data_IF_193327053882
#
_entry.id   IF_193327053882
#
_cell.length_a   1.000
_cell.length_b   1.000
_cell.length_c   1.000
_cell.angle_alpha   90.00
_cell.angle_beta   90.00
_cell.angle_gamma   90.00
#
_symmetry.space_group_name_H-M   'P 1'
#
loop_
_entity.id
_entity.type
_entity.pdbx_description
1 polymer ?
#
# COMPACT_ATOMS: atom_id res chain seq x y z
N UNK A 1 6.94 5.87 19.99
CA UNK A 1 7.44 4.57 19.55
C UNK A 1 7.89 4.64 18.18
N UNK A 2 8.79 5.06 17.07
CA UNK A 2 9.43 5.05 16.23
C UNK A 2 8.76 3.62 15.66
N UNK A 3 7.87 3.90 14.18
CA UNK A 3 7.19 2.57 13.28
C UNK A 3 7.59 2.83 11.87
N UNK A 4 8.20 1.63 11.41
CA UNK A 4 8.31 2.06 10.13
C UNK A 4 6.95 0.40 9.42
N UNK A 5 6.36 1.58 8.79
CA UNK A 5 5.31 0.47 8.13
C UNK A 5 6.00 0.32 6.64
N UNK A 6 6.12 -1.32 6.15
CA UNK A 6 6.50 -1.36 5.09
C UNK A 6 5.49 -1.74 3.60
N UNK A 7 5.41 -1.16 3.52
CA UNK A 7 4.11 -0.98 2.09
C UNK A 7 4.54 -1.59 0.60
N UNK A 8 5.07 -2.50 0.34
CA UNK A 8 5.66 -2.47 -0.69
C UNK A 8 4.50 -4.25 -0.98
N UNK A 9 4.36 -4.19 -2.33
CA UNK A 9 3.85 -5.20 -3.37
C UNK A 9 2.24 -4.83 -4.49
N UNK A 10 2.38 -5.27 -4.98
CA UNK A 10 2.00 -5.08 -6.30
C UNK A 10 0.53 -5.12 -6.35
N UNK A 11 -0.25 -6.15 -5.36
CA UNK A 11 -1.67 -6.58 -5.09
C UNK A 11 -2.72 -7.13 -6.49
N UNK A 12 -1.73 -7.16 -7.71
CA UNK A 12 -2.04 -7.74 -8.63
C UNK A 12 -3.15 -9.31 -8.39
N UNK A 13 -3.12 -9.62 -7.27
CA UNK A 13 -3.96 -10.99 -6.88
C UNK A 13 -5.36 -10.58 -6.03
N UNK A 14 -5.75 -9.54 -6.20
CA UNK A 14 -7.10 -8.24 -5.94
C UNK A 14 -7.58 -7.37 -7.30
N UNK A 15 -6.75 -7.95 -8.29
CA UNK A 15 -7.39 -7.53 -9.28
C UNK A 15 -8.85 -7.82 -9.37
N UNK A 16 -9.90 -6.80 -9.91
CA UNK A 16 -9.58 -5.67 -10.70
C UNK A 16 -9.62 -4.70 -9.55
N UNK A 17 -9.51 -4.56 -8.21
CA UNK A 17 -9.45 -3.10 -7.56
C UNK A 17 -8.05 -2.73 -7.58
N UNK A 18 -7.00 -3.59 -7.58
CA UNK A 18 -5.74 -3.26 -7.66
C UNK A 18 -4.94 -2.92 -9.33
N UNK A 19 -3.69 -2.35 -9.35
CA UNK A 19 -3.24 -2.02 -11.09
C UNK A 19 -2.09 -1.98 -9.99
N UNK A 20 -1.30 -1.05 -11.02
CA UNK A 20 0.52 -0.63 -10.69
C UNK A 20 0.14 0.75 -9.86
N UNK A 21 -0.50 1.82 -9.86
CA UNK A 21 -0.20 2.77 -8.40
C UNK A 21 -0.96 1.96 -7.49
N UNK A 22 -2.42 1.56 -7.78
CA UNK A 22 -3.26 1.10 -6.65
C UNK A 22 -3.23 0.13 -5.96
N UNK A 23 -2.12 -0.22 -5.08
CA UNK A 23 -2.23 -1.28 -4.39
C UNK A 23 -2.97 -1.87 -3.65
N UNK A 24 -3.34 -3.16 -2.75
CA UNK A 24 -3.90 -3.63 -2.04
C UNK A 24 -4.37 -2.66 -1.10
N UNK A 25 -3.21 -2.09 -0.09
CA UNK A 25 -3.51 -1.50 1.11
C UNK A 25 -4.04 -0.53 0.81
N UNK A 26 -4.39 0.23 -0.42
CA UNK A 26 -5.50 1.74 -0.50
C UNK A 26 -6.44 1.24 -1.20
N UNK A 27 -6.92 0.48 -1.42
CA UNK A 27 -8.41 0.23 -1.63
C UNK A 27 -9.22 0.07 -0.29
N UNK A 28 -10.56 0.49 -0.35
CA UNK A 28 -11.62 0.78 0.84
C UNK A 28 -12.36 -0.01 1.02
N UNK A 29 -12.44 -0.73 1.41
CA UNK A 29 -13.04 -1.64 1.79
C UNK A 29 -13.72 -2.07 3.34
N UNK A 30 -13.45 -1.86 4.00
CA UNK A 30 -13.38 -1.95 5.61
C UNK A 30 -14.34 -0.62 6.13
N UNK A 31 -15.14 -0.95 6.05
CA UNK A 31 -16.43 -0.13 7.63
C UNK A 31 -15.48 0.41 8.77
N UNK A 32 -15.90 2.03 8.88
CA UNK A 32 -15.54 2.61 9.86
C UNK A 32 -17.08 2.68 11.17
N UNK A 33 -16.86 2.65 12.10
CA UNK A 33 -17.62 2.98 13.11
C UNK A 33 -18.56 4.23 12.65
N UNK A 34 -18.27 5.10 11.78
CA UNK A 34 -19.17 6.14 10.89
C UNK A 34 -19.91 5.81 10.05
N UNK A 35 -19.87 4.57 9.97
CA UNK A 35 -19.99 3.98 7.72
C UNK A 35 -19.43 4.34 6.79
N UNK A 36 -18.49 5.34 6.77
CA UNK A 36 -17.51 5.51 6.03
C UNK A 36 -16.65 4.48 5.67
N UNK A 37 -15.56 3.84 4.49
CA UNK A 37 -15.21 3.11 3.89
C UNK A 37 -13.88 3.70 4.41
N UNK A 38 -12.77 2.76 4.65
CA UNK A 38 -11.55 2.89 5.19
C UNK A 38 -10.72 1.70 4.15
N UNK A 39 -9.41 2.56 4.13
CA UNK A 39 -8.37 1.60 3.58
C UNK A 39 -7.67 0.72 4.41
N UNK A 40 -6.78 -0.62 3.90
CA UNK A 40 -5.94 -1.10 5.53
C UNK A 40 -5.14 0.11 5.57
N UNK A 41 -3.97 1.04 4.78
CA UNK A 41 -3.46 1.79 6.14
C UNK A 41 -4.24 2.98 6.03
N UNK A 42 -4.87 2.94 5.80
CA UNK A 42 -6.02 4.29 6.65
C UNK A 42 -6.22 3.53 8.13
N UNK A 43 -6.83 2.18 8.12
CA UNK A 43 -7.07 1.28 9.08
C UNK A 43 -5.87 1.27 10.24
N UNK A 44 -4.99 0.44 9.54
CA UNK A 44 -3.78 0.56 10.28
C UNK A 44 -2.94 2.36 11.01
N UNK A 45 -3.01 3.02 10.49
CA UNK A 45 -2.34 4.43 10.77
C UNK A 45 -3.29 4.64 12.41
N UNK A 46 -4.58 4.43 11.57
CA UNK A 46 -6.01 5.06 12.68
C UNK A 46 -5.83 4.16 14.32
N UNK A 47 -5.24 2.74 14.34
CA UNK A 47 -5.15 2.06 15.36
C UNK A 47 -3.87 2.32 15.65
N UNK A 48 -3.26 2.48 14.97
CA UNK A 48 -1.55 2.51 15.91
C UNK A 48 -1.55 3.95 16.70
N UNK A 49 -2.71 5.27 16.02
CA UNK A 49 -2.73 6.38 16.30
C UNK A 49 -3.60 6.34 17.98
N UNK A 50 -4.82 5.27 17.59
CA UNK A 50 -5.53 4.92 19.04
C UNK A 50 -4.58 4.39 20.20
N UNK A 51 -3.68 3.67 19.87
CA UNK A 51 -2.64 2.68 20.70
C UNK A 51 -1.71 4.16 21.25
N UNK A 52 -1.07 4.76 20.50
CA UNK A 52 0.16 5.54 20.41
C UNK A 52 0.07 6.67 20.02
N UNK A 53 -0.64 8.17 20.76
CA UNK A 53 -0.83 8.95 19.89
C UNK A 53 0.42 9.84 19.32
N UNK A 54 1.72 9.41 20.09
CA UNK A 54 3.11 10.32 19.86
C UNK A 54 3.66 9.48 19.14
N UNK A 55 3.06 7.75 18.62
CA UNK A 55 4.02 7.48 17.23
C UNK A 55 4.32 8.01 16.19
N UNK A 56 5.59 8.17 16.12
CA UNK A 56 6.13 8.54 14.66
C UNK A 56 6.14 7.59 13.65
N UNK A 57 5.06 7.75 12.65
CA UNK A 57 4.88 6.87 11.56
C UNK A 57 5.52 7.01 10.50
N UNK A 58 6.70 5.96 10.15
CA UNK A 58 7.08 6.34 8.74
C UNK A 58 7.05 5.26 7.76
N UNK A 59 6.48 5.72 6.34
CA UNK A 59 6.47 4.45 5.28
C UNK A 59 7.03 4.40 4.27
N UNK A 60 7.93 2.75 4.57
CA UNK A 60 8.69 2.38 3.07
C UNK A 60 7.94 1.86 2.22
N UNK A 61 7.92 2.73 1.13
CA UNK A 61 6.79 2.67 -0.30
C UNK A 61 7.54 2.79 -1.56
N UNK A 62 7.26 2.80 -2.46
CA UNK A 62 8.09 2.79 -3.89
C UNK A 62 6.77 4.53 -4.42
N UNK A 63 7.85 5.62 -5.39
CA UNK A 63 7.12 6.62 -6.24
C UNK A 63 5.68 6.91 -6.24
N UNK A 64 5.39 5.11 -7.15
CA UNK A 64 3.82 5.33 -7.13
C UNK A 64 2.60 5.51 -6.46
N UNK A 65 3.18 4.84 -5.20
CA UNK A 65 2.18 5.20 -4.39
C UNK A 65 2.05 6.17 -3.50
N UNK A 66 3.09 7.13 -3.15
CA UNK A 66 3.11 8.31 -2.12
C UNK A 66 1.85 9.48 -2.55
N UNK A 67 1.45 9.17 -3.77
CA UNK A 67 0.12 10.12 -4.27
C UNK A 67 -1.27 9.88 -3.43
N UNK A 68 -0.67 8.17 -3.28
CA UNK A 68 -2.20 7.82 -2.90
C UNK A 68 -2.45 7.52 -0.85
N UNK A 69 -0.58 7.60 -0.48
CA UNK A 69 -0.74 7.98 0.84
C UNK A 69 -0.93 9.69 1.46
N UNK A 70 -0.28 10.62 0.73
CA UNK A 70 -0.96 11.74 1.19
C UNK A 70 -2.04 11.98 0.72
N UNK A 71 -2.85 11.76 -0.13
CA UNK A 71 -4.51 11.62 -0.19
C UNK A 71 -5.16 11.25 0.77
N UNK A 72 -4.44 10.02 1.54
CA UNK A 72 -4.96 8.57 2.60
C UNK A 72 -5.38 9.42 3.62
N UNK A 73 -3.48 9.63 3.93
CA UNK A 73 -3.10 9.75 5.65
C UNK A 73 -2.97 11.16 5.86
N UNK A 74 -2.81 11.99 4.69
CA UNK A 74 -2.17 13.61 4.83
C UNK A 74 -1.02 13.61 4.47
N UNK A 75 -0.23 14.83 5.19
CA UNK A 75 1.04 14.91 5.06
C UNK A 75 1.96 14.61 6.12
N UNK A 76 1.43 14.42 7.12
CA UNK A 76 1.96 14.33 8.42
C UNK A 76 3.02 12.90 8.61
N UNK A 77 2.87 12.10 7.90
CA UNK A 77 3.49 10.95 8.14
C UNK A 77 4.73 11.14 6.88
N UNK A 78 5.89 10.28 7.64
CA UNK A 78 7.19 10.00 7.06
C UNK A 78 7.27 9.51 6.14
N UNK A 79 7.73 9.40 4.58
CA UNK A 79 7.76 8.71 3.92
C UNK A 79 9.38 8.53 3.59
N UNK A 80 9.43 7.30 3.47
CA UNK A 80 10.92 6.82 2.84
C UNK A 80 10.72 6.36 1.18
N UNK A 81 10.67 6.84 0.78
CA UNK A 81 11.02 5.89 -0.74
C UNK A 81 11.58 5.82 -1.37
N UNK A 82 11.36 4.55 -1.85
CA UNK A 82 12.14 3.35 -2.66
C UNK A 82 12.07 3.69 -4.06
N UNK A 83 13.46 3.91 -4.85
CA UNK A 83 13.60 3.75 -6.34
C UNK A 83 13.07 3.14 -7.22
N UNK A 84 13.05 2.20 -6.78
CA UNK A 84 13.24 0.53 -7.07
C UNK A 84 12.64 -0.47 -6.04
N UNK A 85 12.08 -1.24 -7.09
CA UNK A 85 11.90 -2.66 -5.24
C UNK A 85 13.25 -3.41 -5.53
N UNK A 86 13.53 -3.65 -4.61
CA UNK A 86 14.73 -3.87 -3.88
C UNK A 86 14.48 -5.39 -2.57
N UNK A 87 13.10 -5.73 -2.98
CA UNK A 87 12.86 -6.53 -1.42
C UNK A 87 13.12 -6.07 -0.15
N UNK A 88 12.87 -6.31 1.27
CA UNK A 88 12.68 -5.78 2.41
C UNK A 88 13.87 -5.59 3.12
N UNK A 89 15.11 -5.93 2.95
CA UNK A 89 16.30 -5.46 3.76
C UNK A 89 16.48 -4.20 3.35
N UNK A 90 16.91 -4.11 1.78
CA UNK A 90 17.23 -2.55 1.19
C UNK A 90 16.33 -1.71 2.03
N UNK A 91 14.86 -2.01 1.47
CA UNK A 91 13.83 -1.30 2.19
C UNK A 91 14.01 -0.82 3.54
N UNK A 92 14.50 -1.74 4.32
CA UNK A 92 14.33 -1.62 6.00
C UNK A 92 15.74 -0.45 5.81
N UNK A 93 16.93 -0.77 5.26
CA UNK A 93 18.26 -0.14 5.10
C UNK A 93 17.61 1.53 4.83
N UNK A 94 17.58 1.49 3.77
CA UNK A 94 16.88 3.25 3.14
C UNK A 94 16.07 3.86 4.69
N UNK A 95 15.01 3.17 5.10
CA UNK A 95 14.31 3.89 5.78
C UNK A 95 15.10 4.27 7.21
N UNK A 96 15.53 2.89 7.51
CA UNK A 96 16.47 3.78 8.78
C UNK A 96 17.67 4.29 8.32
N UNK A 97 18.52 4.61 7.30
CA UNK A 97 18.84 6.14 6.81
C UNK A 97 18.14 7.40 7.00
N UNK A 98 16.70 7.22 6.62
CA UNK A 98 15.81 7.89 6.58
C UNK A 98 15.73 8.76 7.95
N UNK A 99 15.55 7.87 8.69
CA UNK A 99 15.05 7.72 10.50
C UNK A 99 15.93 8.83 10.71
N UNK A 100 17.23 8.20 10.40
CA UNK A 100 18.72 9.11 11.12
C UNK A 100 18.93 10.24 10.61
N UNK A 101 19.12 10.24 9.39
CA UNK A 101 19.65 11.86 8.47
C UNK A 101 18.35 12.89 8.51
N UNK A 102 17.18 12.62 8.14
CA UNK A 102 16.06 13.03 7.68
C UNK A 102 15.05 13.53 8.90
N UNK A 103 14.61 12.00 9.38
CA UNK A 103 14.11 12.76 10.59
C UNK A 103 14.73 12.80 12.20
N UNK A 104 15.83 12.95 12.07
CA UNK A 104 17.05 13.02 13.70
C UNK A 104 16.82 11.98 14.78
N UNK A 105 16.21 10.62 14.38
CA UNK A 105 16.45 9.79 15.33
C UNK A 105 17.29 9.19 15.40
N UNK A 106 17.56 9.47 16.84
CA UNK A 106 18.70 8.96 17.57
C UNK A 106 19.17 7.20 17.93
N UNK A 107 20.18 7.01 17.57
CA UNK A 107 20.86 5.39 17.25
C UNK A 107 20.18 4.58 18.25
N UNK A 108 20.16 5.29 19.90
CA UNK A 108 19.86 4.10 20.60
C UNK A 108 18.61 3.87 20.28
N UNK A 109 17.59 4.57 20.14
CA UNK A 109 15.95 4.70 19.75
C UNK A 109 15.85 3.33 19.27
N UNK A 110 15.19 3.07 19.71
CA UNK A 110 13.87 1.62 19.21
C UNK A 110 13.48 1.61 17.79
N UNK A 111 13.75 1.16 16.88
CA UNK A 111 12.20 1.13 15.89
C UNK A 111 11.45 -0.24 15.53
N UNK A 112 10.37 -0.03 15.11
CA UNK A 112 9.61 -1.75 14.97
C UNK A 112 9.44 -0.90 13.33
N UNK A 113 9.28 -2.56 13.03
CA UNK A 113 9.57 -2.56 11.35
C UNK A 113 8.26 -3.93 11.44
N UNK A 114 7.16 -3.32 10.84
CA UNK A 114 5.67 -4.56 9.98
C UNK A 114 5.42 -3.70 8.91
N UNK A 115 5.24 -4.90 8.59
CA UNK A 115 3.95 -4.52 7.18
C UNK A 115 2.74 -4.15 7.64
N UNK A 116 2.39 -3.47 6.50
CA UNK A 116 1.16 -2.65 6.36
C UNK A 116 -0.24 -3.19 6.24
N UNK A 117 0.00 -4.17 5.53
CA UNK A 117 -1.14 -5.49 4.91
C UNK A 117 -2.00 -6.30 5.71
N UNK A 118 -1.25 -6.74 6.86
CA UNK A 118 -2.22 -7.51 7.98
C UNK A 118 -3.19 -7.02 8.50
N UNK A 119 -4.38 -7.80 8.14
CA UNK A 119 -5.82 -7.62 9.46
C UNK A 119 -5.50 -8.17 10.52
N UNK A 120 -5.66 -7.19 11.31
CA UNK A 120 -4.96 -7.47 12.85
C UNK A 120 -6.29 -6.50 13.71
N UNK A 121 -6.18 -6.58 14.74
CA UNK A 121 -7.25 -5.91 15.95
C UNK A 121 -5.82 -4.84 16.69
N UNK A 122 -6.59 -4.17 17.73
CA UNK A 122 -5.64 -3.49 18.40
C UNK A 122 -5.04 -3.76 19.93
N UNK A 123 -5.25 -4.61 20.02
CA UNK A 123 -4.04 -5.62 20.86
C UNK A 123 -2.81 -5.94 19.68
N UNK A 124 -2.45 -6.02 18.73
CA UNK A 124 -1.96 -6.04 17.56
C UNK A 124 -0.48 -4.50 17.66
N UNK A 125 -1.30 -3.70 17.96
CA UNK A 125 -0.85 -2.43 17.97
C UNK A 125 0.32 -2.19 19.51
N UNK A 126 -0.94 -2.41 20.61
CA UNK A 126 -0.02 -2.51 21.99
C UNK A 126 0.90 -3.63 22.02
N UNK A 127 1.34 -4.88 21.17
CA UNK A 127 2.30 -5.81 21.34
C UNK A 127 3.31 -4.88 20.25
N UNK A 128 3.00 -4.39 19.49
CA UNK A 128 4.10 -3.55 18.59
C UNK A 128 4.64 -2.24 19.67
N UNK A 129 3.88 -1.72 20.18
CA UNK A 129 4.51 -1.19 21.36
C UNK A 129 4.89 -1.79 22.29
N UNK A 130 5.11 -2.83 22.73
CA UNK A 130 5.84 -3.31 23.84
C UNK A 130 6.76 -4.27 23.54
N UNK A 131 7.10 -4.36 21.64
CA UNK A 131 8.31 -4.76 21.09
C UNK A 131 9.03 -3.81 20.96
N UNK A 132 8.79 -2.74 20.95
CA UNK A 132 9.57 -1.47 21.00
C UNK A 132 9.63 -1.45 22.02
N UNK A 133 9.28 -0.99 23.23
CA UNK A 133 9.84 -0.72 24.59
C UNK A 133 10.93 -2.32 25.16
N UNK A 134 10.82 -3.33 24.00
CA UNK A 134 11.32 -4.38 24.67
C UNK A 134 12.64 -4.22 23.88
N UNK A 135 12.71 -3.73 23.17
CA UNK A 135 13.85 -3.90 22.27
C UNK A 135 14.78 -2.21 22.74
N UNK A 136 14.27 -1.10 23.77
CA UNK A 136 14.86 -0.47 23.96
C UNK A 136 15.52 -1.17 24.77
N UNK A 137 15.40 -2.38 26.03
CA UNK A 137 16.15 -2.04 26.74
C UNK A 137 16.79 -3.62 27.05
N UNK A 138 16.46 -4.53 25.63
CA UNK A 138 16.93 -6.07 25.57
C UNK A 138 18.19 -5.72 25.35
N UNK A 139 19.46 -6.70 25.81
CA UNK A 139 20.67 -7.08 25.25
C UNK A 139 20.78 -7.62 24.07
N UNK A 140 19.56 -8.45 23.20
CA UNK A 140 19.28 -8.70 21.96
C UNK A 140 19.65 -7.54 21.01
N UNK A 141 20.08 -7.98 19.75
CA UNK A 141 20.27 -7.04 19.16
C UNK A 141 18.48 -7.24 18.18
N UNK A 142 18.11 -8.35 17.73
CA UNK A 142 16.28 -8.26 17.05
C UNK A 142 15.72 -8.70 18.38
N UNK A 143 14.38 -8.48 18.07
CA UNK A 143 12.84 -8.90 19.01
C UNK A 143 11.61 -9.24 17.76
N UNK A 144 12.33 -10.39 17.67
CA UNK A 144 10.50 -10.58 16.58
C UNK A 144 9.46 -11.01 17.23
N UNK A 145 8.49 -9.97 16.57
CA UNK A 145 6.92 -10.71 17.14
C UNK A 145 6.84 -12.43 16.34
N UNK A 146 6.15 -13.29 17.37
CA UNK A 146 6.01 -14.57 16.98
C UNK A 146 4.76 -15.17 16.96
N UNK A 147 3.82 -15.43 15.98
CA UNK A 147 2.58 -15.59 15.64
C UNK A 147 2.25 -17.03 16.00
N UNK A 148 1.01 -17.31 16.81
CA UNK A 148 0.83 -18.36 17.14
C UNK A 148 0.30 -18.85 15.62
N UNK A 149 0.57 -20.07 15.23
CA UNK A 149 0.28 -20.87 13.86
C UNK A 149 -0.74 -21.90 14.28
N UNK A 150 -1.85 -21.49 12.87
CA UNK A 150 -2.98 -21.95 13.05
C UNK A 150 -2.96 -23.59 12.46
N UNK A 151 -1.78 -23.56 11.53
CA UNK A 151 -1.26 -24.55 10.52
C UNK A 151 -0.19 -24.81 9.76
N UNK A 152 0.07 -26.19 9.36
CA UNK A 152 1.73 -26.02 8.33
C UNK A 152 1.81 -25.30 7.51
N UNK A 153 2.46 -23.89 7.38
CA UNK A 153 2.70 -23.39 6.04
C UNK A 153 3.64 -23.36 5.40
N UNK A 154 3.97 -23.48 4.31
CA UNK A 154 5.13 -23.35 3.45
C UNK A 154 5.58 -21.54 3.12
N UNK A 155 4.30 -20.68 3.70
CA UNK A 155 4.91 -19.37 2.86
C UNK A 155 5.47 -18.43 3.98
N UNK A 156 5.36 -19.15 5.67
CA UNK A 156 5.73 -18.28 6.30
C UNK A 156 7.81 -18.40 6.75
N UNK A 157 8.01 -17.47 7.59
CA UNK A 157 9.44 -18.12 7.95
C UNK A 157 8.60 -18.63 9.05
N UNK A 158 9.69 -19.58 10.44
CA UNK A 158 9.64 -20.27 12.04
C UNK A 158 10.12 -19.76 12.52
N UNK A 159 10.07 -19.23 13.89
CA UNK A 159 10.81 -18.91 15.04
C UNK A 159 10.88 -20.18 15.72
N UNK A 160 11.85 -20.64 16.06
CA UNK A 160 11.39 -21.35 17.39
C UNK A 160 12.71 -21.02 18.75
N UNK A 161 11.87 -20.69 19.25
CA UNK A 161 11.89 -20.28 20.76
C UNK A 161 12.54 -21.35 21.70
N UNK A 162 13.36 -20.95 22.29
CA UNK A 162 14.16 -22.14 23.67
C UNK A 162 13.19 -22.13 24.92
N UNK A 163 12.16 -21.25 25.10
CA UNK A 163 11.36 -21.42 26.16
C UNK A 163 9.67 -21.40 26.05
N UNK A 164 8.79 -20.74 26.97
CA UNK A 164 7.50 -20.92 25.90
C UNK A 164 6.90 -19.13 27.09
N UNK A 165 8.05 -18.99 27.94
CA UNK A 165 7.56 -17.41 28.37
C UNK A 165 7.48 -16.49 27.08
N UNK A 166 6.56 -15.50 27.30
CA UNK A 166 6.31 -14.59 26.75
C UNK A 166 7.13 -13.77 25.65
N UNK A 167 8.20 -13.61 26.10
CA UNK A 167 9.59 -13.01 25.68
C UNK A 167 10.39 -14.32 25.94
N UNK A 168 11.08 -14.83 25.04
CA UNK A 168 12.40 -15.77 25.09
C UNK A 168 13.20 -15.29 23.95
N UNK A 169 14.63 -16.14 24.58
CA UNK A 169 15.62 -16.36 23.35
C UNK A 169 15.42 -17.41 22.12
N UNK A 170 15.32 -16.97 21.40
CA UNK A 170 15.46 -17.83 20.16
C UNK A 170 16.35 -18.94 19.81
N UNK A 171 16.27 -19.95 19.61
CA UNK A 171 17.28 -20.98 19.46
C UNK A 171 17.66 -21.30 17.74
N UNK A 172 16.80 -21.02 16.92
CA UNK A 172 16.50 -20.93 15.26
C UNK A 172 15.59 -20.23 14.44
N UNK A 173 16.24 -19.59 13.16
CA UNK A 173 14.88 -19.44 12.61
C UNK A 173 15.15 -20.00 11.38
N UNK A 174 14.62 -20.10 10.97
CA UNK A 174 13.83 -21.00 9.16
C UNK A 174 12.90 -20.23 8.13
N UNK A 175 13.45 -19.52 7.09
CA UNK A 175 12.42 -19.23 6.26
C UNK A 175 12.16 -20.04 5.67
N UNK A 176 10.54 -20.04 5.07
CA UNK A 176 9.73 -20.99 4.04
C UNK A 176 10.36 -22.29 4.15
N UNK A 177 9.97 -23.54 5.39
CA UNK A 177 10.46 -24.48 5.21
C UNK A 177 9.19 -25.74 4.32
N UNK A 178 9.47 -26.87 3.91
CA UNK A 178 8.42 -27.57 3.35
C UNK A 178 7.20 -27.68 4.64
N UNK A 179 6.47 -28.54 3.92
CA UNK A 179 5.01 -28.67 4.87
C UNK A 179 5.13 -29.29 6.25
N UNK A 180 6.18 -30.60 5.87
CA UNK A 180 6.64 -31.72 6.68
C UNK A 180 7.58 -31.06 7.65
N UNK A 181 8.56 -30.55 7.33
CA UNK A 181 9.44 -29.76 8.70
C UNK A 181 8.57 -28.53 9.53
N UNK A 182 7.65 -28.07 8.57
CA UNK A 182 6.84 -26.82 9.03
C UNK A 182 5.89 -27.61 10.40
N UNK A 183 5.28 -28.52 9.82
CA UNK A 183 4.59 -29.62 11.60
C UNK A 183 5.66 -29.87 12.19
N UNK A 184 6.71 -30.77 12.35
CA UNK A 184 7.76 -30.53 13.09
C UNK A 184 8.11 -29.91 14.05
N UNK A 185 8.03 -28.72 13.43
CA UNK A 185 8.37 -27.10 14.08
C UNK A 185 7.34 -26.93 14.88
N UNK A 186 6.37 -26.39 14.36
CA UNK A 186 5.22 -26.39 15.00
C UNK A 186 4.76 -27.28 16.32
N UNK A 187 5.00 -28.87 16.74
CA UNK A 187 5.07 -29.70 17.52
C UNK A 187 6.17 -29.24 18.61
N UNK A 188 7.20 -28.31 18.45
CA UNK A 188 8.33 -28.02 18.72
C UNK A 188 8.35 -26.53 19.76
N UNK A 189 6.82 -26.20 19.30
CA UNK A 189 6.56 -24.91 19.43
C UNK A 189 7.17 -23.74 18.55
N UNK A 190 7.15 -23.78 17.67
CA UNK A 190 7.81 -22.89 16.52
C UNK A 190 6.21 -21.49 16.64
N UNK A 191 6.79 -20.62 16.22
CA UNK A 191 6.14 -19.27 16.01
C UNK A 191 6.40 -18.84 14.20
N UNK A 192 5.22 -18.29 13.98
CA UNK A 192 5.36 -17.97 12.50
C UNK A 192 5.87 -16.71 12.79
N UNK A 193 6.98 -16.04 11.78
CA UNK A 193 7.74 -15.03 11.71
C UNK A 193 6.73 -14.22 10.69
N UNK A 194 6.03 -13.06 11.07
CA UNK A 194 5.09 -12.36 10.39
C UNK A 194 5.64 -10.77 9.63
N UNK A 195 6.98 -11.18 9.80
CA UNK A 195 7.88 -10.07 8.96
C UNK A 195 7.40 -8.79 10.06
N UNK A 196 7.66 -8.97 11.45
CA UNK A 196 7.55 -8.17 12.49
C UNK A 196 9.38 -7.85 13.35
N UNK A 197 9.57 -6.71 13.49
CA UNK A 197 11.38 -6.29 13.77
C UNK A 197 10.99 -5.05 14.70
N UNK A 198 11.58 -5.25 15.78
CA UNK A 198 12.26 -4.18 16.44
C UNK A 198 13.69 -4.29 16.57
N UNK A 199 14.24 -3.19 16.85
CA UNK A 199 15.98 -2.94 17.17
C UNK A 199 15.89 -1.78 17.46
N UNK A 200 17.27 -1.45 18.77
CA UNK A 200 17.74 0.02 18.02
C UNK A 200 18.51 0.32 16.52
N UNK A 201 17.97 1.54 16.14
CA UNK A 201 18.54 2.33 14.78
C UNK A 201 19.80 2.06 14.76
N UNK A 202 20.75 2.39 15.36
CA UNK A 202 22.22 2.33 15.62
C UNK A 202 22.57 0.46 15.06
N UNK A 203 21.64 -0.54 15.72
CA UNK A 203 21.94 -1.45 14.93
C UNK A 203 21.88 -1.91 13.51
N UNK A 204 20.49 -1.93 13.03
CA UNK A 204 20.06 -2.05 11.65
C UNK A 204 21.30 -1.36 11.04
N UNK A 205 20.92 0.08 11.42
CA UNK A 205 22.41 1.23 10.18
C UNK A 205 23.94 -0.07 10.16
N UNK A 206 24.15 -0.13 11.20
CA UNK A 206 25.37 -0.97 11.42
C UNK A 206 25.27 -2.26 10.82
N UNK A 207 24.65 -2.76 10.31
CA UNK A 207 24.44 -4.67 9.38
C UNK A 207 23.83 -3.46 8.26
N UNK A 208 23.49 -2.27 7.67
CA UNK A 208 23.20 -2.09 6.46
C UNK A 208 24.76 -1.46 5.71
N UNK A 209 25.68 -0.67 6.69
CA UNK A 209 26.76 -0.35 6.36
C UNK A 209 28.12 -1.84 6.06
N UNK A 210 27.71 -3.09 6.57
CA UNK A 210 28.45 -3.89 6.89
C UNK A 210 27.92 -4.77 5.23
N UNK A 211 26.98 -4.73 4.62
CA UNK A 211 26.87 -5.20 3.47
C UNK A 211 26.31 -4.02 2.36
N UNK A 212 25.77 -2.72 2.69
CA UNK A 212 25.79 -2.34 1.70
C UNK A 212 27.15 -0.82 1.92
N UNK A 213 27.55 -0.45 0.62
CA UNK A 213 28.59 0.68 0.97
C UNK A 213 27.80 2.00 0.60
N UNK A 214 27.26 2.66 1.72
CA UNK A 214 27.17 4.32 1.40
C UNK A 214 27.69 4.91 2.72
N UNK A 215 27.25 6.67 2.64
CA UNK A 215 27.56 7.11 3.65
C UNK A 215 26.37 7.96 4.39
N UNK A 216 25.18 8.30 3.83
CA UNK A 216 23.78 8.49 4.12
C UNK A 216 22.80 8.19 3.31
N UNK A 217 21.63 8.98 4.07
CA UNK A 217 20.03 8.66 3.09
C UNK A 217 20.31 8.55 1.34
N UNK A 218 20.96 9.77 0.99
CA UNK A 218 20.76 10.52 -0.34
C UNK A 218 22.00 9.70 -0.80
N UNK A 219 22.97 9.27 -0.17
CA UNK A 219 23.82 8.24 -1.43
C UNK A 219 23.61 7.07 -1.15
N UNK A 220 22.60 6.24 -0.54
CA UNK A 220 22.09 5.04 -0.15
C UNK A 220 20.80 5.17 -1.63
N UNK A 221 19.82 6.12 -1.36
CA UNK A 221 19.08 6.44 -2.29
C UNK A 221 19.61 6.44 -4.02
N UNK A 222 21.01 7.27 -3.83
CA UNK A 222 20.93 7.14 -5.66
C UNK A 222 21.84 5.80 -5.99
N UNK A 223 21.99 4.93 -5.01
CA UNK A 223 22.68 3.61 -5.19
C UNK A 223 21.36 2.42 -5.20
N UNK A 224 20.53 2.91 -4.77
CA UNK A 224 19.68 1.70 -4.64
C UNK A 224 18.91 0.82 -5.45
N UNK A 225 19.08 1.60 -7.01
CA UNK A 225 19.12 0.75 -8.01
C UNK A 225 20.10 -0.23 -8.30
N UNK A 226 21.31 -0.42 -7.58
CA UNK A 226 22.73 -1.40 -7.93
C UNK A 226 22.60 -2.12 -7.16
N UNK A 227 21.80 -2.02 -6.03
CA UNK A 227 21.22 -3.30 -4.94
C UNK A 227 21.01 -4.42 -4.87
N UNK A 228 21.84 -5.48 -4.03
CA UNK A 228 20.58 -7.07 -4.24
C UNK A 228 19.51 -7.41 -3.97
N UNK A 229 18.41 -7.52 -4.89
CA UNK A 229 17.26 -7.96 -4.31
C UNK A 229 17.18 -8.99 -2.67
N UNK A 230 17.11 -8.76 -1.80
CA UNK A 230 17.05 -9.71 -0.49
C UNK A 230 16.47 -9.14 0.43
N UNK A 231 15.53 -10.64 0.91
CA UNK A 231 14.77 -9.80 2.29
C UNK A 231 15.39 -9.92 3.52
N UNK A 232 15.23 -9.09 4.45
CA UNK A 232 15.59 -8.90 6.27
C UNK A 232 15.68 -10.08 6.77
N UNK A 233 15.26 -11.19 6.16
CA UNK A 233 14.80 -12.85 6.75
C UNK A 233 16.49 -13.18 6.25
N UNK A 234 16.65 -13.20 4.90
CA UNK A 234 18.11 -13.72 4.74
C UNK A 234 18.94 -13.19 4.77
N UNK A 235 18.60 -11.49 4.46
CA UNK A 235 20.39 -10.67 4.93
C UNK A 235 20.62 -10.60 6.50
N UNK A 236 20.00 -10.41 7.68
CA UNK A 236 20.49 -10.06 8.93
C UNK A 236 19.73 -11.55 9.67
N UNK A 237 18.04 -11.75 9.63
CA UNK A 237 18.09 -12.61 10.52
C UNK A 237 18.38 -14.16 10.74
N UNK A 238 18.65 -14.61 9.53
CA UNK A 238 19.64 -15.88 9.13
C UNK A 238 20.67 -16.22 10.39
N UNK A 239 21.46 -15.01 10.11
CA UNK A 239 22.77 -14.56 10.92
C UNK A 239 22.82 -13.82 12.01
N UNK A 240 21.61 -13.52 12.63
CA UNK A 240 22.33 -12.93 14.16
C UNK A 240 21.90 -14.59 14.92
N UNK A 241 22.56 -13.96 15.59
CA UNK A 241 22.41 -15.61 17.11
C UNK A 241 21.86 -14.67 18.54
N UNK A 242 21.89 -13.03 18.46
CA UNK A 242 21.55 -12.45 19.58
C UNK A 242 19.90 -11.84 19.40
N UNK A 243 19.16 -12.84 19.13
CA UNK A 243 17.48 -12.77 18.81
C UNK A 243 16.35 -13.67 19.80
N UNK A 244 15.93 -12.13 20.46
CA UNK A 244 14.78 -12.62 21.18
C UNK A 244 13.12 -12.99 20.61
N UNK A 245 12.09 -13.37 20.89
CA UNK A 245 10.78 -13.49 20.29
C UNK A 245 9.79 -12.92 21.57
N UNK A 246 8.72 -12.48 21.12
CA UNK A 246 7.76 -11.98 21.76
C UNK A 246 6.68 -12.76 20.89
N UNK A 247 5.68 -13.33 21.97
CA UNK A 247 4.80 -14.25 21.18
C UNK A 247 3.60 -13.46 21.28
N UNK A 248 2.86 -13.59 20.16
CA UNK A 248 1.32 -13.38 20.19
C UNK A 248 0.16 -14.07 19.25
N UNK A 249 -1.01 -14.23 20.11
CA UNK A 249 -1.71 -15.21 20.44
C UNK A 249 -2.71 -14.53 19.74
N UNK A 250 -2.94 -13.17 19.17
CA UNK A 250 -4.62 -12.33 18.56
C UNK A 250 -4.76 -12.58 17.46
N UNK A 251 -5.96 -11.60 16.49
CA UNK A 251 -6.14 -12.04 15.38
C UNK A 251 -4.90 -11.35 14.54
N UNK A 252 -4.19 -12.32 13.92
CA UNK A 252 -3.29 -11.59 12.46
C UNK A 252 -4.04 -12.69 11.39
N UNK A 253 -4.32 -12.37 9.72
CA UNK A 253 -4.97 -12.49 8.91
C UNK A 253 -4.27 -11.78 7.94
N UNK A 254 -3.34 -12.36 6.58
CA UNK A 254 -3.07 -12.20 5.47
C UNK A 254 -3.73 -12.24 4.33
N UNK A 255 -4.47 -10.63 3.63
CA UNK A 255 -5.22 -10.31 3.07
C UNK A 255 -4.90 -10.42 1.64
N UNK A 256 -4.30 -11.57 1.51
CA UNK A 256 -3.27 -11.48 -0.02
C UNK A 256 -4.08 -11.81 -1.24
N UNK A 257 -5.42 -12.62 -0.83
CA UNK A 257 -6.54 -13.07 -1.43
C UNK A 257 -7.58 -12.72 -1.75
N UNK A 258 -8.48 -12.83 -2.71
CA UNK A 258 -10.26 -12.80 -2.75
C UNK A 258 -10.61 -13.58 -1.42
N UNK A 259 -9.97 -14.96 -1.64
CA UNK A 259 -10.73 -15.37 -0.51
C UNK A 259 -10.69 -15.22 0.72
N UNK A 260 -9.28 -14.91 1.34
CA UNK A 260 -9.11 -14.26 2.61
C UNK A 260 -9.52 -12.89 2.69
N UNK A 261 -9.48 -11.85 1.89
CA UNK A 261 -9.96 -10.70 1.52
C UNK A 261 -11.66 -10.65 2.37
N UNK A 262 -12.40 -11.92 1.60
CA UNK A 262 -14.02 -11.69 1.73
C UNK A 262 -14.30 -12.45 3.05
N UNK A 263 -13.32 -13.22 4.12
CA UNK A 263 -13.62 -13.61 5.04
C UNK A 263 -13.34 -12.32 6.10
N UNK A 264 -12.52 -10.75 5.82
CA UNK A 264 -12.64 -9.79 6.34
C UNK A 264 -13.34 -8.91 6.36
N UNK A 265 -14.96 -8.84 5.45
CA UNK A 265 -15.39 -8.40 5.46
C UNK A 265 -16.49 -8.29 5.94
N UNK A 266 -17.16 -7.45 6.72
CA UNK A 266 -17.86 -7.14 7.42
C UNK A 266 -19.79 -6.90 6.40
N UNK A 267 -19.78 -6.76 5.40
CA UNK A 267 -20.88 -7.21 4.59
C UNK A 267 -20.59 -7.82 3.57
N UNK A 268 -21.51 -8.46 2.66
CA UNK A 268 -21.37 -9.35 1.94
C UNK A 268 -21.56 -8.47 0.46
N UNK A 269 -21.81 -7.37 0.22
CA UNK A 269 -21.56 -6.39 -0.80
C UNK A 269 -21.43 -4.82 -0.43
N UNK A 270 -20.10 -4.27 -1.07
CA UNK A 270 -19.77 -2.82 -0.91
C UNK A 270 -20.36 -2.13 -2.76
N UNK A 271 -20.78 -1.26 -2.50
CA UNK A 271 -21.21 -1.05 -3.99
C UNK A 271 -22.59 -1.28 -4.35
N UNK A 272 -23.20 -1.23 -5.53
CA UNK A 272 -24.51 -1.44 -5.54
C UNK A 272 -24.96 -3.28 -6.19
N UNK A 273 -25.22 -4.00 -5.36
CA UNK A 273 -25.31 -5.27 -5.77
C UNK A 273 -26.28 -5.91 -4.96
N UNK A 274 -27.80 -6.46 -5.59
CA UNK A 274 -28.41 -7.34 -5.41
C UNK A 274 -28.38 -8.66 -5.28
N UNK A 275 -29.19 -9.45 -4.36
CA UNK A 275 -28.88 -11.31 -4.40
C UNK A 275 -29.95 -11.96 -4.31
N UNK A 276 -30.22 -12.92 -4.92
CA UNK A 276 -31.56 -13.94 -4.87
C UNK A 276 -31.06 -14.60 -3.23
N UNK A 277 -32.73 -15.31 -2.81
CA UNK A 277 -32.23 -16.13 -1.68
C UNK A 277 -31.55 -17.67 -1.86
N UNK A 278 -31.21 -18.05 -2.68
CA UNK A 278 -29.97 -19.04 -3.16
C UNK A 278 -28.67 -19.01 -3.53
N UNK A 279 -28.42 -17.31 -3.26
CA UNK A 279 -26.74 -17.04 -3.12
C UNK A 279 -26.11 -17.84 -1.76
N UNK A 280 -25.46 -18.04 -1.67
CA UNK A 280 -24.71 -18.26 -0.52
C UNK A 280 -23.02 -18.30 -0.29
N UNK A 281 -22.51 -17.67 0.65
CA UNK A 281 -21.50 -17.15 0.43
C UNK A 281 -20.45 -16.22 -0.84
N UNK A 282 -21.41 -15.20 -1.03
CA UNK A 282 -21.35 -14.80 -2.03
C UNK A 282 -21.03 -13.00 -1.72
N UNK A 283 -19.78 -12.68 -2.21
CA UNK A 283 -19.41 -11.50 -2.15
C UNK A 283 -19.42 -10.45 -3.10
N UNK A 284 -19.68 -9.13 -3.42
CA UNK A 284 -19.65 -8.39 -4.27
C UNK A 284 -18.69 -7.05 -3.82
N UNK A 285 -17.56 -6.87 -4.72
CA UNK A 285 -17.03 -5.18 -4.53
C UNK A 285 -17.44 -5.04 -6.09
N UNK A 286 -18.19 -3.79 -6.18
CA UNK A 286 -18.59 -3.15 -7.41
C UNK A 286 -18.36 -1.59 -7.05
N UNK A 287 -17.73 -1.27 -7.99
CA UNK A 287 -16.70 0.22 -8.08
C UNK A 287 -17.20 1.05 -9.30
N UNK A 288 -18.34 0.09 -9.88
CA UNK A 288 -19.30 1.03 -11.00
C UNK A 288 -20.59 1.35 -11.08
N UNK A 289 -20.52 2.51 -11.62
CA UNK A 289 -21.77 2.94 -11.18
C UNK A 289 -23.14 2.78 -11.55
N UNK A 290 -22.96 1.13 -11.79
CA UNK A 290 -24.39 0.34 -12.17
C UNK A 290 -24.85 -0.67 -11.50
N UNK A 291 -25.77 -1.60 -11.08
CA UNK A 291 -26.38 -2.38 -10.32
C UNK A 291 -25.48 -4.08 -10.74
N UNK A 292 -24.80 -5.13 -9.58
CA UNK A 292 -24.83 -6.27 -10.07
C UNK A 292 -25.80 -6.78 -9.08
N UNK A 293 -26.01 -7.90 -10.03
CA UNK A 293 -27.65 -8.99 -9.24
C UNK A 293 -26.87 -10.14 -9.80
N UNK A 294 -26.82 -10.77 -8.54
CA UNK A 294 -26.02 -12.37 -8.41
C UNK A 294 -27.49 -12.90 -7.85
N UNK A 295 -27.76 -14.14 -8.89
CA UNK A 295 -28.59 -15.27 -8.51
C UNK A 295 -27.92 -16.85 -7.99
N UNK A 296 -28.27 -17.46 -7.73
CA UNK A 296 -27.79 -18.67 -7.20
C UNK A 296 -26.43 -19.21 -7.79
N UNK A 297 -25.79 -18.29 -6.69
CA UNK A 297 -24.21 -18.46 -6.86
C UNK A 297 -23.68 -19.18 -5.34
N UNK A 298 -22.60 -19.83 -5.07
CA UNK A 298 -22.05 -20.30 -4.03
C UNK A 298 -20.69 -20.15 -4.53
N UNK A 299 -20.02 -19.60 -3.14
CA UNK A 299 -18.59 -19.58 -2.90
C UNK A 299 -17.71 -18.67 -4.07
N UNK A 300 -18.60 -17.24 -4.21
CA UNK A 300 -18.42 -16.64 -5.38
C UNK A 300 -17.90 -14.93 -4.78
N UNK A 301 -16.72 -14.77 -5.45
CA UNK A 301 -16.89 -13.42 -5.48
C UNK A 301 -17.04 -12.61 -6.75
N UNK A 302 -17.83 -11.99 -6.91
CA UNK A 302 -17.82 -10.45 -8.07
C UNK A 302 -17.49 -9.35 -7.59
N UNK A 303 -16.44 -9.14 -8.34
CA UNK A 303 -15.48 -7.67 -8.43
C UNK A 303 -15.57 -7.06 -9.88
N UNK A 304 -15.48 -5.29 -9.36
CA UNK A 304 -15.80 -5.02 -10.44
C UNK A 304 -15.69 -3.55 -10.30
N UNK A 305 -14.58 -2.52 -11.33
CA UNK A 305 -14.06 -1.41 -11.40
C UNK A 305 -13.63 -1.13 -12.69
N UNK A 306 -13.20 0.11 -13.03
CA UNK A 306 -13.18 0.46 -14.02
C UNK A 306 -11.54 -0.31 -14.58
N UNK A 307 -11.01 -1.21 -14.15
CA UNK A 307 -9.99 -1.92 -14.23
C UNK A 307 -10.64 -3.38 -15.22
N UNK A 308 -11.54 -3.67 -14.81
CA UNK A 308 -12.54 -4.98 -15.40
C UNK A 308 -13.12 -5.31 -14.08
N UNK A 309 -13.86 -6.88 -14.87
CA UNK A 309 -14.76 -7.47 -14.01
C UNK A 309 -14.17 -8.98 -13.65
N UNK A 310 -14.17 -9.24 -12.41
CA UNK A 310 -13.72 -10.84 -11.84
C UNK A 310 -15.29 -11.30 -11.53
N UNK A 311 -15.32 -12.86 -11.96
CA UNK A 311 -16.38 -13.65 -11.08
C UNK A 311 -15.33 -14.65 -10.98
N UNK A 312 -15.44 -15.08 -9.97
CA UNK A 312 -14.20 -16.36 -9.23
C UNK A 312 -14.81 -17.55 -8.09
N UNK A 313 -15.02 -18.23 -7.85
CA UNK A 313 -14.85 -18.96 -6.73
C UNK A 313 -13.76 -18.79 -6.28
N UNK A 314 -14.17 -18.87 -4.32
CA UNK A 314 -13.12 -18.06 -3.88
C UNK A 314 -11.75 -18.57 -3.41
N UNK A 315 -11.82 -19.89 -3.80
CA UNK A 315 -10.85 -20.83 -3.62
C UNK A 315 -9.47 -20.25 -4.97
N UNK A 316 -9.97 -20.20 -6.17
CA UNK A 316 -9.80 -20.55 -7.65
C UNK A 316 -9.13 -18.68 -7.41
N UNK A 317 -9.84 -18.09 -7.07
CA UNK A 317 -9.01 -16.70 -7.18
C UNK A 317 -7.44 -16.52 -6.40
N UNK A 318 -7.45 -16.85 -5.65
CA UNK A 318 -6.07 -17.34 -5.24
C UNK A 318 -5.19 -17.28 -6.35
N UNK A 319 -5.26 -18.00 -7.62
CA UNK A 319 -4.43 -18.54 -8.86
C UNK A 319 -4.47 -17.80 -9.96
N UNK A 320 -5.41 -16.14 -9.79
CA UNK A 320 -5.92 -15.44 -11.02
C UNK A 320 -4.07 -14.66 -11.54
N UNK A 321 -3.22 -14.76 -10.75
CA UNK A 321 -2.00 -13.84 -11.25
C UNK A 321 -1.56 -14.11 -12.38
N UNK A 322 -1.37 -15.31 -12.76
CA UNK A 322 -1.15 -15.62 -14.04
C UNK A 322 -2.09 -15.13 -15.42
N UNK A 323 -3.16 -15.18 -15.38
CA UNK A 323 -4.10 -14.44 -15.96
C UNK A 323 -3.84 -12.87 -16.39
N UNK A 324 -4.06 -12.55 -15.22
CA UNK A 324 -3.95 -11.00 -14.88
C UNK A 324 -2.92 -10.77 -15.57
N UNK A 325 -1.81 -11.19 -15.38
CA UNK A 325 -0.35 -11.04 -16.29
C UNK A 325 -0.57 -10.85 -17.85
N UNK A 326 -1.53 -11.50 -18.32
CA UNK A 326 -2.11 -11.26 -19.83
C UNK A 326 -2.73 -10.29 -20.43
N UNK A 327 -3.22 -9.51 -19.49
CA UNK A 327 -4.28 -8.41 -19.72
C UNK A 327 -3.54 -7.32 -19.77
N UNK A 328 -4.50 -6.52 -20.41
CA UNK A 328 -4.05 -5.46 -21.14
C UNK A 328 -4.20 -4.36 -19.60
N UNK A 329 -2.31 -3.78 -19.07
CA UNK A 329 -2.25 -3.03 -17.88
C UNK A 329 -2.60 -1.46 -17.81
N UNK A 330 -3.70 -1.26 -18.82
CA UNK A 330 -3.81 0.69 -18.80
C UNK A 330 -4.40 1.00 -17.19
N UNK A 331 -4.08 1.83 -16.68
CA UNK A 331 -4.34 2.46 -15.18
C UNK A 331 -5.47 3.19 -15.96
N UNK A 332 -6.89 2.85 -14.98
CA UNK A 332 -7.83 3.15 -15.67
C UNK A 332 -9.15 3.66 -14.42
N UNK A 333 -8.29 3.95 -13.14
CA UNK A 333 -8.34 4.78 -11.96
C UNK A 333 -7.40 4.63 -11.21
N UNK A 334 -6.85 6.29 -10.81
CA UNK A 334 -5.91 6.21 -9.53
C UNK A 334 -6.49 7.23 -9.00
N UNK A 335 -5.83 6.84 -7.35
CA UNK A 335 -5.63 8.41 -6.52
C UNK A 335 -4.39 9.40 -6.66
N UNK A 336 -4.87 10.19 -6.37
CA UNK A 336 -3.13 11.52 -6.61
C UNK A 336 -3.42 12.28 -5.90
N UNK A 337 -2.22 12.93 -5.18
CA UNK A 337 -1.90 13.63 -3.88
C UNK A 337 -3.51 15.36 -4.69
N UNK A 338 -3.79 15.35 -5.64
CA UNK A 338 -4.59 16.22 -5.60
C UNK A 338 -6.20 15.93 -5.95
N UNK A 339 -6.07 14.53 -5.37
CA UNK A 339 -7.75 14.02 -5.84
C UNK A 339 -7.51 12.77 -6.22
N UNK A 340 -8.38 12.57 -7.37
CA UNK A 340 -8.76 11.06 -8.43
C UNK A 340 -9.09 11.08 -9.64
N UNK A 341 -8.56 10.13 -10.71
CA UNK A 341 -9.22 9.97 -12.31
C UNK A 341 -9.85 8.92 -12.33
N UNK A 342 -10.81 9.16 -13.21
CA UNK A 342 -11.34 7.55 -13.53
C UNK A 342 -11.40 7.50 -15.29
N UNK A 343 -10.98 6.87 -16.09
CA UNK A 343 -11.06 6.57 -17.02
C UNK A 343 -12.45 5.84 -17.45
N UNK A 344 -13.74 6.58 -18.45
CA UNK A 344 -14.57 6.56 -18.77
C UNK A 344 -15.05 5.70 -20.27
N UNK A 345 -14.30 6.08 -20.91
CA UNK A 345 -14.28 5.54 -22.26
C UNK A 345 -13.44 5.45 -23.28
N UNK A 346 -12.43 4.64 -23.73
CA UNK A 346 -11.55 4.82 -24.48
C UNK A 346 -11.83 4.25 -26.24
N UNK A 347 -11.28 5.27 -27.02
CA UNK A 347 -11.38 4.78 -28.59
C UNK A 347 -10.12 5.14 -29.42
N UNK A 348 -9.65 4.87 -30.89
CA UNK A 348 -8.75 4.35 -31.45
C UNK A 348 -7.90 5.99 -31.19
N UNK A 349 -8.46 7.02 -31.32
CA UNK A 349 -7.77 8.51 -31.20
C UNK A 349 -8.45 9.18 -30.21
N UNK A 350 -9.30 8.65 -28.95
CA UNK A 350 -9.97 9.54 -28.08
C UNK A 350 -9.74 8.66 -26.73
N UNK A 351 -9.83 9.56 -25.66
CA UNK A 351 -9.94 8.83 -23.83
C UNK A 351 -10.47 10.07 -23.84
N UNK A 352 -11.43 9.68 -22.66
CA UNK A 352 -12.67 10.34 -21.79
C UNK A 352 -12.42 10.15 -20.33
N UNK A 353 -11.75 11.08 -19.80
CA UNK A 353 -11.43 10.55 -18.24
C UNK A 353 -12.74 11.62 -17.10
N UNK A 354 -13.09 11.16 -15.98
CA UNK A 354 -13.17 12.00 -15.12
C UNK A 354 -12.61 12.40 -14.24
N UNK A 355 -12.39 13.55 -13.71
CA UNK A 355 -11.35 13.87 -12.93
C UNK A 355 -12.49 14.83 -11.46
N UNK A 356 -11.43 14.31 -10.56
CA UNK A 356 -12.09 15.38 -9.57
C UNK A 356 -10.86 15.68 -8.23
N UNK A 357 -10.65 16.82 -8.39
CA UNK A 357 -9.72 17.58 -7.34
C UNK A 357 -10.40 17.99 -6.02
N UNK A 358 -9.10 17.74 -5.07
CA UNK A 358 -9.30 17.79 -4.00
C UNK A 358 -9.65 19.57 -3.38
N UNK A 359 -10.83 20.32 -2.54
CA UNK A 359 -10.45 21.95 -2.32
C UNK A 359 -9.42 22.05 -1.70
N UNK A 360 -8.72 23.34 -2.47
CA UNK A 360 -7.66 23.74 -2.48
C UNK A 360 -6.14 22.69 -2.53
N UNK A 361 -6.23 21.55 -3.66
CA UNK A 361 -5.73 21.53 -4.50
C UNK A 361 -5.42 21.87 -6.07
N UNK A 362 -3.97 21.23 -6.46
CA UNK A 362 -4.12 21.92 -8.14
C UNK A 362 -3.32 20.59 -8.65
N UNK A 363 -3.54 20.59 -10.08
CA UNK A 363 -2.73 18.99 -10.37
C UNK A 363 -1.13 19.88 -10.97
N UNK A 364 -0.34 19.38 -11.21
CA UNK A 364 1.09 19.75 -11.94
C UNK A 364 0.77 20.52 -13.24
N UNK A 365 1.52 22.14 -13.31
CA UNK A 365 1.58 22.42 -14.53
C UNK A 365 2.26 21.80 -15.57
N UNK A 366 1.84 21.63 -16.80
CA UNK A 366 2.35 19.83 -17.23
C UNK A 366 1.65 20.41 -19.04
N UNK A 367 2.21 19.98 -20.17
CA UNK A 367 1.65 19.93 -21.55
C UNK A 367 1.97 18.48 -22.00
N UNK A 368 1.36 18.49 -22.91
CA UNK A 368 1.53 17.40 -23.92
C UNK A 368 1.62 17.63 -25.34
N UNK A 369 2.48 16.88 -26.05
CA UNK A 369 2.93 17.21 -27.74
C UNK A 369 2.52 16.46 -28.28
N UNK A 370 1.58 15.23 -27.77
CA UNK A 370 0.90 14.45 -28.95
C UNK A 370 -0.92 14.53 -28.59
N UNK A 371 -1.36 15.23 -28.29
CA UNK A 371 -2.86 14.89 -28.01
C UNK A 371 -3.34 16.61 -27.49
N UNK A 372 -4.62 16.97 -28.32
CA UNK A 372 -5.38 18.03 -27.59
C UNK A 372 -6.11 17.69 -26.57
N UNK A 373 -6.36 18.62 -25.74
CA UNK A 373 -7.43 18.45 -24.08
C UNK A 373 -8.53 19.54 -24.22
N UNK A 374 -9.59 18.91 -24.09
CA UNK A 374 -10.92 19.47 -23.98
C UNK A 374 -11.20 19.20 -22.37
N UNK A 375 -11.36 20.00 -21.88
CA UNK A 375 -11.84 20.29 -20.33
C UNK A 375 -13.31 20.61 -20.14
N UNK A 376 -13.98 19.81 -19.56
CA UNK A 376 -15.87 20.44 -18.94
C UNK A 376 -16.03 20.54 -17.79
N UNK A 377 -15.79 21.54 -16.79
CA UNK A 377 -16.19 21.56 -15.19
C UNK A 377 -17.77 21.36 -15.26
N UNK A 378 -17.92 19.88 -14.64
CA UNK A 378 -19.11 19.61 -14.26
C UNK A 378 -19.57 19.84 -12.89
N UNK A 379 -18.52 20.13 -11.71
CA UNK A 379 -18.73 20.56 -10.66
C UNK A 379 -17.75 21.74 -10.11
N UNK A 380 -18.56 22.17 -8.88
CA UNK A 380 -17.23 23.32 -8.02
C UNK A 380 -16.51 24.52 -8.86
N UNK A 381 -16.07 25.07 -8.39
CA UNK A 381 -14.98 26.53 -8.68
C UNK A 381 -13.97 26.50 -8.31
N UNK A 382 -12.87 26.89 -9.53
CA UNK A 382 -11.45 26.91 -9.23
C UNK A 382 -10.71 28.14 -10.42
N UNK A 383 -9.53 27.87 -10.71
CA UNK A 383 -9.12 28.52 -11.71
C UNK A 383 -8.04 27.80 -12.77
N UNK A 384 -8.14 27.96 -14.37
CA UNK A 384 -7.27 27.30 -14.91
C UNK A 384 -5.95 28.23 -14.98
N UNK A 385 -4.69 27.79 -15.40
CA UNK A 385 -3.75 28.54 -16.20
C UNK A 385 -3.28 27.84 -17.19
N UNK A 386 -3.59 28.57 -18.56
CA UNK A 386 -3.07 28.34 -19.86
C UNK A 386 -2.17 28.75 -20.95
N UNK A 387 -1.13 28.40 -21.39
CA UNK A 387 0.16 29.38 -20.83
C UNK A 387 0.42 30.61 -20.23
N UNK A 388 0.24 30.39 -18.80
CA UNK A 388 0.38 31.67 -18.33
C UNK A 388 -0.86 32.32 -17.85
N UNK A 389 -2.02 32.18 -18.82
CA UNK A 389 -3.15 33.17 -18.87
C UNK A 389 -3.96 32.71 -17.86
N UNK A 390 -4.57 33.32 -16.62
CA UNK A 390 -5.28 32.72 -15.80
C UNK A 390 -6.78 32.76 -16.22
N UNK A 391 -7.63 32.24 -15.68
CA UNK A 391 -9.20 32.46 -15.99
C UNK A 391 -9.95 31.78 -14.13
N UNK A 392 -10.86 32.16 -13.97
CA UNK A 392 -12.10 31.76 -13.19
C UNK A 392 -12.83 30.53 -13.95
N UNK A 393 -13.03 29.53 -13.17
CA UNK A 393 -13.90 28.61 -13.71
C UNK A 393 -14.75 28.25 -12.86
N UNK A 394 -16.15 27.70 -13.72
CA UNK A 394 -17.01 27.06 -12.51
C UNK A 394 -17.77 26.05 -13.69
N UNK A 395 -19.00 25.47 -12.97
CA UNK A 395 -19.76 23.90 -13.78
C UNK A 395 -20.64 25.11 -14.56
N UNK A 396 -20.08 24.19 -16.16
CA UNK A 396 -20.75 24.57 -17.38
C UNK A 396 -19.35 24.89 -18.56
N UNK A 397 -18.14 25.54 -17.56
CA UNK A 397 -17.58 26.56 -18.57
C UNK A 397 -16.53 25.31 -19.04
N UNK A 398 -15.59 25.42 -20.21
CA UNK A 398 -15.07 24.30 -21.63
C UNK A 398 -13.78 25.41 -21.45
N UNK A 399 -12.69 24.66 -21.41
CA UNK A 399 -11.91 24.79 -21.84
C UNK A 399 -11.20 23.98 -22.81
N UNK A 400 -10.76 24.94 -23.84
CA UNK A 400 -9.61 23.63 -24.81
C UNK A 400 -8.03 24.09 -25.07
N UNK A 401 -7.56 23.38 -25.57
CA UNK A 401 -5.98 23.25 -24.85
C UNK A 401 -5.24 21.97 -26.11
N UNK A 402 -4.71 22.77 -26.98
CA UNK A 402 -3.91 22.30 -27.76
C UNK A 402 -2.73 21.81 -27.80
N UNK A 403 -2.33 20.90 -28.43
CA UNK A 403 -0.93 19.74 -28.13
C UNK A 403 -0.04 20.93 -28.12
N UNK A 404 0.94 20.77 -26.80
CA UNK A 404 1.94 21.61 -26.80
C UNK A 404 1.87 22.97 -25.59
N UNK A 405 0.65 22.82 -25.37
CA UNK A 405 -0.12 23.93 -24.74
C UNK A 405 0.42 23.63 -23.60
N UNK A 406 0.38 24.39 -22.51
CA UNK A 406 1.10 24.05 -20.77
C UNK A 406 -0.09 24.75 -20.35
N UNK A 407 -0.71 23.72 -19.10
CA UNK A 407 -1.82 23.92 -18.46
C UNK A 407 -1.69 23.63 -17.01
N UNK A 408 -2.82 24.21 -16.11
CA UNK A 408 -3.05 23.35 -15.01
C UNK A 408 -4.53 23.65 -14.53
N UNK A 409 -5.61 23.07 -13.69
CA UNK A 409 -6.30 24.02 -13.02
C UNK A 409 -6.12 23.08 -11.32
N UNK A 410 -6.22 24.46 -10.89
CA UNK A 410 -6.29 25.09 -8.97
C UNK A 410 -7.52 25.25 -8.50
N UNK A 411 -8.53 24.04 -7.82
CA UNK A 411 -9.69 23.37 -7.07
C UNK A 411 -9.71 24.74 -5.94
N UNK A 412 -10.79 25.68 -6.15
CA UNK A 412 -10.87 26.54 -4.27
C UNK A 412 -12.11 25.43 -3.75
N UNK A 413 -13.09 24.79 -4.00
CA UNK A 413 -14.01 24.04 -3.87
C UNK A 413 -13.50 22.78 -4.55
N UNK A 414 -14.31 21.36 -3.88
CA UNK A 414 -14.68 19.90 -4.51
C UNK A 414 -14.54 20.63 -6.19
N UNK A 415 -13.92 20.37 -7.05
CA UNK A 415 -13.73 20.39 -8.86
C UNK A 415 -14.29 18.82 -8.77
N UNK A 416 -14.89 18.93 -10.33
CA UNK A 416 -15.09 17.89 -10.95
C UNK A 416 -15.06 18.60 -12.37
N UNK A 417 -14.12 17.68 -13.35
CA UNK A 417 -14.62 17.91 -14.90
C UNK A 417 -14.33 16.96 -15.17
N UNK A 418 -15.15 16.73 -16.96
CA UNK A 418 -14.58 15.49 -17.86
C UNK A 418 -13.66 16.20 -18.81
N UNK A 419 -12.02 15.52 -18.60
CA UNK A 419 -11.48 15.97 -19.77
C UNK A 419 -11.30 14.61 -21.07
N UNK A 420 -11.50 15.30 -22.72
CA UNK A 420 -11.32 14.84 -23.41
C UNK A 420 -9.87 14.93 -23.97
N UNK A 421 -9.38 13.75 -24.13
CA UNK A 421 -7.64 13.48 -24.88
C UNK A 421 -8.67 13.35 -26.27
N UNK A 422 -7.50 13.69 -27.10
CA UNK A 422 -7.77 13.57 -28.49
C UNK A 422 -6.38 13.73 -29.44
N UNK A 423 -6.03 12.22 -29.61
CA UNK A 423 -4.84 12.22 -30.50
C UNK A 423 -4.91 10.82 -31.06
N UNK A 424 -3.23 10.74 -31.59
CA UNK A 424 -3.63 9.00 -31.98
C UNK A 424 -2.45 8.40 -31.31
N UNK A 425 -1.84 9.38 -30.29
CA UNK A 425 -1.15 8.40 -29.43
C UNK A 425 -1.41 9.01 -27.87
N UNK A 426 -2.28 8.37 -27.26
CA UNK A 426 -2.31 8.77 -26.07
C UNK A 426 -1.59 8.26 -25.11
N UNK A 427 -0.71 8.59 -24.62
CA UNK A 427 0.33 7.76 -23.72
C UNK A 427 0.51 8.88 -22.17
N UNK A 428 0.67 8.03 -20.93
CA UNK A 428 0.61 8.49 -20.04
C UNK A 428 1.70 9.45 -19.94
N UNK A 429 2.82 8.67 -20.53
CA UNK A 429 4.55 8.80 -20.52
C UNK A 429 4.72 10.67 -21.13
N UNK A 430 3.59 11.08 -22.13
CA UNK A 430 3.33 11.98 -23.01
C UNK A 430 2.83 13.44 -21.93
N UNK A 431 4.08 13.45 -21.09
CA UNK A 431 3.57 14.66 -19.97
C UNK A 431 4.82 15.02 -19.62
N UNK A 432 4.92 17.04 -20.03
CA UNK A 432 6.04 17.58 -19.80
C UNK A 432 5.54 18.18 -18.49
N UNK A 433 6.70 18.08 -17.31
CA UNK A 433 5.93 19.27 -16.26
C UNK A 433 6.92 20.45 -16.15
N UNK A 434 6.19 21.78 -16.07
CA UNK A 434 6.94 22.32 -15.41
C UNK A 434 6.28 23.24 -13.78
N UNK A 435 7.80 24.13 -13.20
CA UNK A 435 7.11 24.99 -12.29
C UNK A 435 6.38 26.26 -12.66
N UNK A 436 5.41 26.25 -12.01
CA UNK A 436 4.73 27.66 -11.77
C UNK A 436 5.29 28.63 -11.34
N UNK A 437 5.91 29.17 -11.81
CA UNK A 437 6.49 30.41 -11.50
C UNK A 437 5.34 31.74 -10.85
N UNK A 438 5.25 32.28 -9.71
CA UNK A 438 3.72 33.23 -9.48
C UNK A 438 4.72 34.38 -9.24
#
# INVERSE_FOLDING_TARGET
MNLVLLSGGSGQRLWPLSNDIRSKQFIKIFHREDGELESMVQRVYRQIKAVDTDATVTIATSKSQVSAIHNQLGEEVGISVEPCRRDTFPAIALAAAYLKDVQGVGEEESVVVCPVDPYVENDYFEALKALGDRAAVSSANLVLMGIEPTYPSEKYGYIIPIGKEQVSKVSMFKEKPTQEVAKDYIAKGALWNGGVFAFKLGYVLNRAHELIDFVDYDDLFNKYDTLNKISFDYAVVEHESEIEVMRFAGTWKDLGTWNTLTEAMDSHAIGEALFNEKCENVHVVNELDVPILCMGLKDVVVSASPEGILVSDKEQSSYIKPFVNTLDHRVMFAEKSWGSFKVIDIDNASMTIKVTLNAGHRMNYHSHQHRDEVWTVIAGEGKTIVDGMEQNVKAGDVITMSAGCRHTIIAETELKLIEVQLGEAIDVHDKQKFELEY
#
